data_IF_872153307117
#
_entry.id   IF_872153307117
#
_cell.length_a   1.000
_cell.length_b   1.000
_cell.length_c   1.000
_cell.angle_alpha   90.00
_cell.angle_beta   90.00
_cell.angle_gamma   90.00
#
_symmetry.space_group_name_H-M   'P 1'
#
loop_
_entity.id
_entity.type
_entity.pdbx_description
1 polymer ?
#
# COMPACT_ATOMS: atom_id res chain seq x y z
N UNK A 1 0.24 -5.67 -4.20
CA UNK A 1 -0.37 -5.23 -5.52
C UNK A 1 -1.81 -5.89 -6.16
N UNK A 2 -1.76 -6.67 -6.41
CA UNK A 2 -3.31 -7.26 -7.17
C UNK A 2 -4.47 -7.20 -6.02
N UNK A 3 -3.98 -7.71 -4.53
CA UNK A 3 -4.35 -7.78 -3.66
C UNK A 3 -4.77 -6.78 -3.21
N UNK A 4 -4.14 -5.69 -3.06
CA UNK A 4 -4.35 -3.80 -2.86
C UNK A 4 -4.86 -3.41 -3.42
N UNK A 5 -5.09 -4.02 -4.42
CA UNK A 5 -6.00 -3.17 -5.96
C UNK A 5 -7.33 -3.44 -5.73
N UNK A 6 -8.11 -4.76 -5.35
CA UNK A 6 -9.15 -5.38 -4.81
C UNK A 6 -9.27 -4.87 -3.74
N UNK A 7 -8.71 -5.05 -2.81
CA UNK A 7 -8.94 -4.26 -1.60
C UNK A 7 -9.64 -2.71 -1.60
N UNK A 8 -8.42 -1.72 -1.83
CA UNK A 8 -9.11 -0.54 -2.61
C UNK A 8 -10.13 -0.34 -3.31
N UNK A 9 -10.57 -1.39 -4.29
CA UNK A 9 -11.95 -1.23 -5.47
C UNK A 9 -13.07 -1.48 -4.09
N UNK A 10 -12.66 -3.03 -3.28
CA UNK A 10 -13.95 -2.92 -1.92
C UNK A 10 -14.45 -1.85 -1.39
N UNK A 11 -12.90 -1.36 -1.00
CA UNK A 11 -13.56 -0.41 0.04
C UNK A 11 -14.10 1.08 -0.56
N UNK A 12 -13.49 1.42 -2.27
CA UNK A 12 -14.72 2.36 -2.61
C UNK A 12 -15.55 1.91 -2.83
N UNK A 13 -16.23 0.72 -3.13
CA UNK A 13 -17.77 0.00 -3.34
C UNK A 13 -18.68 0.12 -1.79
N UNK A 14 -17.28 -0.11 -1.04
CA UNK A 14 -18.17 -0.19 -0.25
C UNK A 14 -18.79 1.19 0.73
N UNK A 15 -18.10 2.36 0.29
CA UNK A 15 -17.97 4.03 1.00
C UNK A 15 -19.05 4.58 -0.11
N UNK A 16 -19.24 4.24 -1.19
CA UNK A 16 -20.06 4.10 -2.37
C UNK A 16 -21.59 4.34 -1.95
N UNK A 17 -21.15 2.70 -1.19
CA UNK A 17 -22.41 2.22 -0.83
C UNK A 17 -23.39 2.93 0.66
N UNK A 18 -22.27 3.34 1.65
CA UNK A 18 -22.66 3.71 2.57
C UNK A 18 -23.32 5.70 1.95
N UNK A 19 -22.25 6.12 1.38
CA UNK A 19 -23.00 7.29 0.90
C UNK A 19 -24.67 7.25 0.26
N UNK A 20 -24.78 6.46 -0.82
CA UNK A 20 -25.80 5.90 -0.93
C UNK A 20 -26.96 5.86 0.06
N UNK A 21 -26.76 4.96 0.93
CA UNK A 21 -27.69 4.46 1.65
C UNK A 21 -28.07 5.40 2.76
N UNK A 22 -27.13 6.74 2.82
CA UNK A 22 -27.33 8.10 3.89
C UNK A 22 -27.79 7.20 5.55
N UNK A 23 -26.95 5.99 5.47
CA UNK A 23 -27.09 5.17 7.08
C UNK A 23 -26.00 5.65 8.35
N UNK A 24 -26.23 6.63 8.81
CA UNK A 24 -25.47 7.03 9.92
C UNK A 24 -24.35 6.25 10.34
N UNK A 25 -22.98 6.14 10.19
CA UNK A 25 -22.17 5.38 10.38
C UNK A 25 -21.44 5.08 11.61
N UNK A 26 -22.66 4.90 12.42
CA UNK A 26 -22.77 4.42 14.22
C UNK A 26 -22.56 2.80 14.05
N UNK A 27 -21.89 2.25 13.46
CA UNK A 27 -20.76 0.90 13.02
C UNK A 27 -19.50 1.28 13.52
N UNK A 28 -19.31 1.63 14.92
CA UNK A 28 -17.60 1.46 15.13
C UNK A 28 -16.85 0.34 14.82
N UNK A 29 -17.98 -0.56 14.74
CA UNK A 29 -17.27 -2.31 14.17
C UNK A 29 -16.80 -2.15 12.52
N UNK A 30 -17.58 -1.45 11.85
CA UNK A 30 -17.43 -1.14 10.40
C UNK A 30 -15.48 0.03 9.88
N UNK A 31 -15.66 0.75 11.01
CA UNK A 31 -14.70 1.19 11.37
C UNK A 31 -13.66 0.91 11.26
N UNK A 32 -13.38 -0.06 12.53
CA UNK A 32 -12.34 -0.87 13.27
C UNK A 32 -12.03 -1.81 12.53
N UNK A 33 -13.01 -3.17 12.29
CA UNK A 33 -12.61 -3.82 10.67
C UNK A 33 -11.37 -3.33 9.45
N UNK A 34 -11.87 -2.29 8.94
CA UNK A 34 -11.11 -1.41 8.36
C UNK A 34 -9.94 -0.78 8.39
N UNK A 35 -9.44 -0.40 9.63
CA UNK A 35 -8.31 0.03 10.16
C UNK A 35 -7.29 -1.03 10.44
N UNK A 36 -7.71 -2.42 10.80
CA UNK A 36 -7.42 -3.30 10.61
C UNK A 36 -6.68 -3.69 9.69
N UNK A 37 -7.75 -4.04 8.79
CA UNK A 37 -7.44 -4.62 7.35
C UNK A 37 -6.22 -3.38 6.33
N UNK A 38 -6.87 -2.27 6.36
CA UNK A 38 -5.01 -1.27 6.10
C UNK A 38 -4.28 -1.46 6.95
N UNK A 39 -3.95 -1.52 8.37
CA UNK A 39 -2.53 -2.24 8.83
C UNK A 39 -2.02 -3.13 8.23
N UNK A 40 -3.22 -4.37 8.04
CA UNK A 40 -2.64 -5.59 7.01
C UNK A 40 -2.13 -5.60 5.72
N UNK A 41 -2.78 -4.75 4.84
CA UNK A 41 -2.11 -4.40 3.67
C UNK A 41 -1.24 -3.32 3.96
N UNK A 42 -0.93 -2.45 4.70
CA UNK A 42 0.46 -1.80 5.37
C UNK A 42 1.88 -2.49 5.22
N UNK A 43 1.52 -3.66 6.01
CA UNK A 43 2.78 -4.79 6.53
C UNK A 43 2.95 -5.35 5.14
N UNK A 44 2.02 -5.81 4.23
CA UNK A 44 2.17 -6.78 3.16
C UNK A 44 3.18 -6.10 2.37
N UNK A 45 2.23 -4.49 1.99
CA UNK A 45 3.14 -3.40 0.72
C UNK A 45 4.51 -3.16 1.82
N UNK A 46 5.12 -2.86 2.85
CA UNK A 46 6.62 -3.28 3.29
C UNK A 46 7.27 -4.27 3.04
N UNK A 47 6.63 -5.41 2.78
CA UNK A 47 7.28 -6.94 2.74
C UNK A 47 7.73 -6.72 1.51
N UNK A 48 6.64 -6.30 0.33
CA UNK A 48 6.34 -6.54 -1.02
C UNK A 48 7.98 -5.24 -1.34
N UNK A 49 7.81 -4.37 -0.36
CA UNK A 49 9.00 -3.17 -1.23
C UNK A 49 10.01 -3.53 -1.00
N UNK A 50 10.43 -3.91 0.45
CA UNK A 50 11.72 -4.94 0.89
C UNK A 50 12.41 -6.12 -0.18
N UNK A 51 10.89 -7.09 0.02
CA UNK A 51 11.93 -7.88 -1.05
C UNK A 51 12.05 -7.46 -2.70
N UNK A 52 11.34 -6.59 -2.96
CA UNK A 52 11.69 -5.94 -4.86
C UNK A 52 13.07 -4.91 -4.18
N UNK A 53 13.44 -4.42 -3.19
CA UNK A 53 14.66 -3.64 -2.97
C UNK A 53 15.70 -4.60 -2.79
N UNK A 54 16.26 -5.73 -1.96
CA UNK A 54 16.68 -6.76 -2.14
C UNK A 54 17.10 -7.34 -3.30
N UNK A 55 16.35 -7.81 -4.44
CA UNK A 55 16.57 -8.04 -5.76
C UNK A 55 17.27 -6.66 -6.02
N UNK A 56 16.48 -5.36 -6.38
CA UNK A 56 17.08 -4.64 -7.42
C UNK A 56 18.75 -4.26 -6.50
N UNK A 57 18.99 -4.46 -5.15
CA UNK A 57 20.14 -4.13 -4.69
C UNK A 57 21.20 -5.34 -5.38
N UNK A 58 20.83 -6.47 -5.66
CA UNK A 58 21.10 -7.78 -5.89
C UNK A 58 21.46 -7.53 -7.49
N UNK A 59 20.91 -7.05 -8.67
CA UNK A 59 20.72 -7.04 -10.01
C UNK A 59 21.84 -6.09 -10.41
N UNK A 60 21.74 -4.93 -9.34
CA UNK A 60 22.44 -3.79 -9.70
C UNK A 60 23.88 -3.59 -9.39
N UNK A 61 24.59 -4.50 -7.81
CA UNK A 61 25.94 -4.93 -7.73
C UNK A 61 26.05 -6.26 -8.48
N UNK A 62 25.30 -7.20 -8.24
CA UNK A 62 26.17 -8.47 -9.02
C UNK A 62 26.12 -8.65 -10.40
N UNK A 63 25.21 -8.68 -11.00
CA UNK A 63 25.01 -8.85 -12.14
C UNK A 63 25.30 -7.48 -13.27
N UNK A 64 26.45 -7.68 -14.07
CA UNK A 64 26.60 -6.99 -14.79
C UNK A 64 25.50 -6.41 -16.17
N UNK A 65 23.93 -6.75 -15.88
CA UNK A 65 22.99 -6.59 -17.01
C UNK A 65 22.78 -5.44 -17.26
N UNK A 66 23.01 -4.18 -16.59
CA UNK A 66 22.44 -2.97 -16.44
C UNK A 66 23.35 -2.82 -17.83
N UNK A 67 24.84 -2.90 -17.62
CA UNK A 67 26.22 -2.61 -18.31
C UNK A 67 25.94 -3.43 -19.80
N UNK A 68 25.54 -4.44 -20.09
CA UNK A 68 25.47 -5.52 -21.15
C UNK A 68 24.31 -5.24 -21.71
N UNK A 69 23.57 -4.92 -21.19
CA UNK A 69 22.09 -4.59 -22.18
C UNK A 69 20.95 -3.27 -21.90
N UNK A 70 21.41 -2.30 -23.15
CA UNK A 70 21.33 -1.34 -22.93
C UNK A 70 19.94 -0.34 -23.05
N UNK A 71 18.85 -1.71 -23.28
CA UNK A 71 17.69 -1.55 -23.47
C UNK A 71 16.60 -1.31 -22.28
N UNK A 72 17.30 -1.73 -20.57
CA UNK A 72 16.87 -1.47 -19.77
C UNK A 72 16.99 -0.39 -18.81
N UNK A 73 16.26 0.39 -18.73
CA UNK A 73 16.16 1.37 -17.84
C UNK A 73 16.46 0.98 -16.52
N UNK A 74 17.41 0.90 -16.35
CA UNK A 74 17.90 0.75 -14.88
C UNK A 74 17.90 1.76 -14.05
N UNK A 75 17.60 3.00 -14.27
CA UNK A 75 17.44 3.77 -13.01
C UNK A 75 15.98 3.29 -13.29
N UNK A 76 15.01 2.97 -13.84
CA UNK A 76 13.26 3.08 -13.32
C UNK A 76 12.88 2.21 -11.89
N UNK A 77 13.86 1.79 -11.67
CA UNK A 77 14.09 0.20 -10.66
C UNK A 77 13.83 0.75 -9.47
N UNK A 78 14.80 1.66 -9.13
CA UNK A 78 15.32 2.27 -7.48
C UNK A 78 14.08 3.41 -7.37
N UNK A 79 13.56 4.00 -8.49
CA UNK A 79 12.31 5.07 -8.82
C UNK A 79 11.23 4.93 -8.37
N UNK A 80 10.70 3.05 -9.15
CA UNK A 80 9.68 2.18 -8.72
C UNK A 80 9.66 1.75 -7.39
N UNK A 81 10.84 1.46 -7.04
CA UNK A 81 11.05 0.85 -5.06
C UNK A 81 10.89 2.30 -4.17
N UNK A 82 11.26 3.27 -4.45
CA UNK A 82 10.83 4.87 -4.06
C UNK A 82 9.37 4.91 -3.48
N UNK A 83 8.44 4.61 -4.58
CA UNK A 83 7.52 4.75 -4.77
C UNK A 83 6.71 3.89 -4.06
N UNK A 84 7.09 2.89 -4.12
CA UNK A 84 6.66 1.37 -3.08
C UNK A 84 6.92 2.06 -1.51
N UNK A 85 7.84 2.01 -1.03
CA UNK A 85 8.09 2.94 0.01
C UNK A 85 7.30 4.09 0.79
N UNK A 86 7.36 4.81 -0.70
CA UNK A 86 6.18 6.25 0.01
C UNK A 86 4.85 5.66 -0.08
N UNK A 87 4.57 5.09 -0.84
CA UNK A 87 2.82 4.56 -0.55
C UNK A 87 2.58 3.83 0.53
N UNK A 88 3.53 3.28 1.03
CA UNK A 88 3.40 2.34 2.00
C UNK A 88 3.38 3.26 3.00
N UNK A 89 4.04 4.51 3.33
CA UNK A 89 4.31 5.41 4.49
C UNK A 89 2.68 6.05 4.65
N UNK A 90 2.52 6.60 3.11
CA UNK A 90 0.91 7.40 3.22
C UNK A 90 -0.28 6.45 3.82
N UNK A 91 -0.11 4.71 3.19
CA UNK A 91 -1.15 3.62 3.95
C UNK A 91 -1.08 4.02 5.48
N UNK A 92 0.52 4.16 6.06
CA UNK A 92 0.64 3.86 7.55
C UNK A 92 -0.05 4.91 8.09
N UNK A 93 0.11 6.42 7.81
CA UNK A 93 -0.46 7.22 8.56
C UNK A 93 -1.64 7.43 8.19
N UNK A 94 -2.26 7.06 7.09
CA UNK A 94 -3.91 7.20 7.19
C UNK A 94 -4.36 6.15 8.43
N UNK A 95 -3.90 4.80 8.29
CA UNK A 95 -4.23 3.77 9.18
C UNK A 95 -4.65 4.19 10.91
N UNK A 96 -2.99 5.48 10.93
CA UNK A 96 -2.63 6.12 12.00
C UNK A 96 -4.06 6.92 12.54
N UNK A 97 -4.22 8.11 11.47
CA UNK A 97 -5.23 8.74 11.79
C UNK A 97 -6.97 8.22 11.79
N UNK A 98 -6.78 6.73 11.44
CA UNK A 98 -8.87 6.33 11.39
C UNK A 98 -8.65 5.70 12.81
N UNK A 99 -7.28 5.18 12.90
CA UNK A 99 -7.44 4.95 14.34
C UNK A 99 -7.79 5.71 15.33
N UNK A 100 -6.92 6.59 15.19
CA UNK A 100 -7.18 7.52 16.55
C UNK A 100 -8.11 8.23 16.53
N UNK A 101 -9.34 8.48 14.95
CA UNK A 101 -10.79 9.00 15.39
C UNK A 101 -11.08 7.71 16.10
N UNK A 102 -11.43 6.67 16.07
CA UNK A 102 -12.32 5.79 16.28
C UNK A 102 -11.78 5.75 17.87
N UNK A 103 -10.46 5.98 18.36
CA UNK A 103 -10.41 6.32 19.97
C UNK A 103 -11.16 7.48 20.56
N UNK A 104 -10.86 8.57 19.64
CA UNK A 104 -11.56 9.77 19.92
C UNK A 104 -13.13 10.01 20.10
N UNK A 105 -13.68 8.85 18.96
CA UNK A 105 -15.03 8.88 19.30
C UNK A 105 -15.80 8.24 20.29
#
# INVERSE_FOLDING_TARGET
MGLEFLWSFGLVCIEVHALKFYKDLHNQIIMSLFAVGDWVIAMLSLAAACSSAGVAVLFTKDTDFCKNETSFSCNMFPISIAFAFASWFLLAVSSCIMLWLVVSI
#
